data_IF_226208083847
#
_entry.id   IF_226208083847
#
_cell.length_a   1.000
_cell.length_b   1.000
_cell.length_c   1.000
_cell.angle_alpha   90.00
_cell.angle_beta   90.00
_cell.angle_gamma   90.00
#
_symmetry.space_group_name_H-M   'P 1'
#
loop_
_entity.id
_entity.type
_entity.pdbx_description
1 polymer ?
#
# COMPACT_ATOMS: atom_id res chain seq x y z
N UNK A 1 -19.29 -69.92 0.64
CA UNK A 1 -17.97 -69.54 1.14
C UNK A 1 -18.23 -67.90 1.58
N UNK A 2 -18.69 -68.14 2.90
CA UNK A 2 -19.68 -67.06 3.81
C UNK A 2 -18.57 -65.87 3.91
N UNK A 3 -19.53 -64.57 3.40
CA UNK A 3 -18.81 -63.34 4.40
C UNK A 3 -18.58 -62.81 5.62
N UNK A 4 -19.26 -63.95 6.43
CA UNK A 4 -19.64 -64.00 7.82
C UNK A 4 -17.56 -64.17 7.95
N UNK A 5 -17.13 -65.41 7.65
CA UNK A 5 -15.96 -65.72 8.12
C UNK A 5 -14.77 -65.03 8.06
N UNK A 6 -15.21 -63.49 6.95
CA UNK A 6 -13.66 -62.83 6.42
C UNK A 6 -13.77 -61.86 7.27
N UNK A 7 -14.96 -61.46 7.82
CA UNK A 7 -15.33 -60.19 8.93
C UNK A 7 -14.78 -60.71 10.12
N UNK A 8 -15.05 -62.03 10.59
CA UNK A 8 -14.21 -62.45 11.81
C UNK A 8 -12.55 -62.57 11.63
N UNK A 9 -12.35 -62.33 10.78
CA UNK A 9 -10.48 -62.93 10.72
C UNK A 9 -9.93 -61.38 10.60
N UNK A 10 -10.56 -60.47 10.30
CA UNK A 10 -10.52 -58.93 9.76
C UNK A 10 -10.31 -58.06 11.87
N UNK A 11 -11.62 -58.52 12.29
CA UNK A 11 -11.49 -57.96 13.94
C UNK A 11 -10.27 -59.31 14.11
N UNK A 12 -10.30 -59.93 14.29
CA UNK A 12 -8.85 -60.53 15.41
C UNK A 12 -7.49 -59.99 14.98
N UNK A 13 -7.66 -59.55 13.88
CA UNK A 13 -5.99 -59.18 13.51
C UNK A 13 -6.12 -57.67 13.96
N UNK A 14 -7.08 -56.80 14.48
CA UNK A 14 -6.91 -55.79 15.10
C UNK A 14 -6.98 -55.85 16.69
N UNK A 15 -7.34 -56.82 17.35
CA UNK A 15 -7.27 -56.88 19.09
C UNK A 15 -5.26 -57.08 19.46
N UNK A 16 -4.95 -57.31 17.97
CA UNK A 16 -2.88 -57.52 18.68
C UNK A 16 -2.60 -56.69 18.26
N UNK A 17 -2.86 -55.20 17.83
CA UNK A 17 -1.97 -53.91 17.72
C UNK A 17 -1.60 -53.11 18.96
N UNK A 18 -1.06 -53.76 20.26
CA UNK A 18 -0.40 -52.78 21.03
C UNK A 18 -0.27 -51.55 20.63
N UNK A 19 -0.66 -50.40 20.34
CA UNK A 19 -0.38 -49.21 20.46
C UNK A 19 0.76 -48.82 21.64
N UNK A 20 1.98 -48.63 20.92
CA UNK A 20 2.76 -48.14 22.35
C UNK A 20 2.37 -46.76 23.22
N UNK A 21 1.80 -47.16 24.07
CA UNK A 21 1.13 -45.75 24.78
C UNK A 21 1.72 -44.28 24.36
N UNK A 22 1.16 -43.71 23.80
CA UNK A 22 1.89 -42.12 23.82
C UNK A 22 2.39 -41.69 25.17
N UNK A 23 3.90 -41.79 24.60
CA UNK A 23 5.06 -41.61 25.20
C UNK A 23 4.56 -39.59 25.16
N UNK A 24 4.27 -39.63 26.53
CA UNK A 24 3.88 -37.80 27.02
C UNK A 24 5.01 -37.21 26.46
N UNK A 25 5.64 -36.79 25.50
CA UNK A 25 6.15 -35.46 25.27
C UNK A 25 5.76 -34.50 25.70
N UNK A 26 6.27 -34.09 26.69
CA UNK A 26 5.17 -33.02 27.41
C UNK A 26 5.46 -31.97 26.03
N UNK A 27 4.41 -31.44 25.68
CA UNK A 27 4.24 -30.38 24.79
C UNK A 27 5.28 -29.06 25.20
N UNK A 28 6.42 -28.49 24.66
CA UNK A 28 6.77 -27.70 24.84
C UNK A 28 5.87 -26.68 25.23
N UNK A 29 5.68 -26.39 26.33
CA UNK A 29 5.12 -24.95 27.54
C UNK A 29 5.26 -23.87 26.92
N UNK A 30 5.75 -23.40 25.17
CA UNK A 30 5.58 -22.19 24.65
C UNK A 30 4.67 -22.19 23.67
N UNK A 31 3.45 -21.94 23.77
CA UNK A 31 2.84 -20.95 23.16
C UNK A 31 3.95 -19.34 23.72
N UNK A 32 4.84 -18.71 23.08
CA UNK A 32 4.82 -17.81 23.37
C UNK A 32 3.18 -16.89 24.26
N UNK A 33 3.16 -17.20 25.27
CA UNK A 33 2.36 -15.85 26.38
C UNK A 33 3.11 -14.81 25.62
N UNK A 34 2.77 -14.17 24.83
CA UNK A 34 2.73 -12.50 24.64
C UNK A 34 2.62 -12.13 26.71
N UNK A 35 3.35 -12.84 27.46
CA UNK A 35 3.22 -12.01 28.35
C UNK A 35 4.62 -10.80 28.27
N UNK A 36 3.52 -9.48 28.34
CA UNK A 36 4.66 -8.07 28.21
C UNK A 36 5.60 -8.34 28.89
N UNK A 37 6.77 -9.13 28.21
CA UNK A 37 7.75 -9.08 29.22
C UNK A 37 8.14 -7.39 28.75
N UNK A 38 7.82 -5.98 29.67
CA UNK A 38 8.56 -4.91 29.39
C UNK A 38 10.06 -4.83 28.91
N UNK A 39 10.38 -4.99 27.84
CA UNK A 39 11.44 -5.11 26.72
C UNK A 39 12.32 -3.99 27.88
N UNK A 40 13.29 -3.94 28.24
CA UNK A 40 13.93 -3.70 28.99
C UNK A 40 14.00 -1.90 28.17
N UNK A 41 14.07 -0.91 28.82
CA UNK A 41 14.09 0.25 27.96
C UNK A 41 14.94 0.53 27.36
N UNK A 42 15.07 0.44 26.00
CA UNK A 42 16.14 0.68 25.18
C UNK A 42 17.14 2.01 25.80
N UNK A 43 18.08 2.15 26.05
CA UNK A 43 18.87 3.09 26.62
C UNK A 43 18.87 4.60 25.24
N UNK A 44 18.54 4.24 24.15
CA UNK A 44 18.72 4.90 23.07
C UNK A 44 17.15 5.79 22.60
N UNK A 45 16.27 5.08 23.29
CA UNK A 45 14.85 5.40 23.16
C UNK A 45 14.22 6.22 24.61
N UNK A 46 15.11 5.72 25.43
CA UNK A 46 15.05 6.46 26.88
C UNK A 46 15.56 7.78 26.63
N UNK A 47 16.94 7.96 25.88
CA UNK A 47 17.71 8.57 26.12
C UNK A 47 17.44 10.30 25.00
N UNK A 48 16.14 9.71 24.02
CA UNK A 48 15.57 10.06 22.84
C UNK A 48 14.28 11.19 23.64
N UNK A 49 13.49 9.94 24.11
CA UNK A 49 12.27 10.54 25.09
C UNK A 49 12.59 12.18 26.20
N UNK A 50 13.30 10.77 26.99
CA UNK A 50 13.57 11.77 28.14
C UNK A 50 14.53 13.06 28.37
N UNK A 51 16.03 13.10 27.55
CA UNK A 51 16.75 13.89 27.45
C UNK A 51 16.63 14.86 25.73
N UNK A 52 15.98 14.06 25.08
CA UNK A 52 16.18 15.20 23.31
C UNK A 52 14.68 15.59 23.90
N UNK A 53 13.77 14.94 23.67
CA UNK A 53 12.26 15.56 23.55
C UNK A 53 11.92 16.64 24.48
N UNK A 54 11.98 15.74 26.11
CA UNK A 54 12.13 16.52 27.04
C UNK A 54 12.46 18.01 27.71
N UNK A 55 13.48 17.27 27.30
CA UNK A 55 15.03 18.59 28.39
C UNK A 55 15.32 19.23 27.47
N UNK A 56 15.48 18.75 26.08
CA UNK A 56 16.41 19.32 24.84
C UNK A 56 17.81 18.76 25.27
N UNK A 57 18.31 17.60 25.70
CA UNK A 57 19.53 17.68 25.85
C UNK A 57 20.00 16.70 24.81
N UNK A 58 20.88 16.80 24.14
CA UNK A 58 21.61 16.24 22.93
C UNK A 58 22.86 15.09 23.58
N UNK A 59 22.85 15.40 25.43
CA UNK A 59 23.97 14.08 25.27
C UNK A 59 23.51 12.73 25.51
N UNK A 60 23.28 11.74 24.91
CA UNK A 60 23.11 10.15 24.81
C UNK A 60 22.62 10.09 23.64
N UNK A 61 22.14 10.88 22.94
CA UNK A 61 21.49 10.21 21.28
C UNK A 61 22.29 10.19 20.31
N UNK A 62 22.65 8.66 20.03
CA UNK A 62 23.40 8.72 19.07
C UNK A 62 22.51 9.15 17.47
N UNK A 63 23.73 10.11 17.06
CA UNK A 63 23.48 10.61 15.80
C UNK A 63 23.67 9.55 14.91
N UNK A 64 22.98 9.28 13.98
CA UNK A 64 23.17 8.79 13.12
C UNK A 64 22.84 9.53 11.58
N UNK A 65 23.99 10.39 11.72
CA UNK A 65 24.41 11.42 10.36
C UNK A 65 24.71 9.98 9.23
N UNK A 66 24.31 10.05 8.13
CA UNK A 66 24.93 9.92 6.76
C UNK A 66 26.03 10.99 6.36
N UNK A 67 26.14 11.63 7.00
CA UNK A 67 27.35 12.98 6.66
C UNK A 67 27.90 13.22 7.59
N UNK A 68 29.25 12.46 7.99
CA UNK A 68 30.13 12.97 9.13
C UNK A 68 31.37 13.85 9.18
N UNK A 69 30.44 14.84 7.86
CA UNK A 69 31.01 16.48 7.74
C UNK A 69 30.51 17.83 8.57
N UNK A 70 29.34 17.23 9.03
CA UNK A 70 28.93 18.76 9.60
C UNK A 70 27.93 18.36 10.67
N UNK A 71 28.15 18.23 11.97
CA UNK A 71 26.85 18.33 13.04
C UNK A 71 25.94 19.63 13.47
N UNK A 72 26.35 20.76 12.14
CA UNK A 72 25.34 21.73 12.21
C UNK A 72 24.12 22.00 12.26
N UNK A 73 23.88 20.73 10.73
CA UNK A 73 22.50 20.74 10.20
C UNK A 73 21.85 19.94 10.90
N UNK A 74 21.74 19.58 12.76
CA UNK A 74 20.58 19.64 13.60
C UNK A 74 19.43 18.70 13.42
N UNK A 75 19.57 17.82 12.53
CA UNK A 75 18.70 16.95 12.57
C UNK A 75 19.03 15.38 13.02
N UNK A 76 18.42 15.34 14.24
CA UNK A 76 18.53 14.05 14.56
C UNK A 76 17.31 12.86 14.20
N UNK A 77 18.37 11.82 13.86
CA UNK A 77 17.16 10.73 13.21
C UNK A 77 16.98 9.96 14.09
N UNK A 78 15.28 9.46 13.74
CA UNK A 78 14.59 9.41 14.63
C UNK A 78 15.29 7.35 15.18
N UNK A 79 15.14 7.36 16.31
CA UNK A 79 15.21 5.85 16.82
C UNK A 79 14.79 4.93 15.86
N UNK A 80 15.50 3.65 15.47
CA UNK A 80 14.48 2.75 14.75
C UNK A 80 13.35 2.40 15.13
N UNK A 81 13.38 2.15 16.13
CA UNK A 81 12.06 2.08 17.07
C UNK A 81 10.74 2.69 15.92
N UNK A 82 10.78 4.41 16.44
CA UNK A 82 9.79 5.19 16.05
C UNK A 82 9.71 5.32 14.75
N UNK A 83 10.91 4.66 14.21
CA UNK A 83 10.73 4.81 12.37
C UNK A 83 9.77 3.54 12.01
N UNK A 84 9.93 2.56 12.95
CA UNK A 84 9.12 1.36 12.59
C UNK A 84 7.87 1.63 12.86
N UNK A 85 7.56 2.60 14.11
CA UNK A 85 6.08 2.46 14.76
C UNK A 85 5.63 3.39 13.38
N UNK A 86 6.16 4.55 12.85
CA UNK A 86 5.32 5.19 11.91
C UNK A 86 5.58 4.68 10.50
N UNK A 87 6.29 3.61 10.26
CA UNK A 87 6.41 2.99 8.94
C UNK A 87 4.62 2.01 9.24
N UNK A 88 5.00 0.90 10.57
CA UNK A 88 3.50 0.10 10.40
C UNK A 88 2.30 1.25 10.31
N UNK A 89 2.15 2.26 10.79
CA UNK A 89 0.91 3.15 10.88
C UNK A 89 0.70 3.70 9.76
N UNK A 90 1.35 4.25 8.99
CA UNK A 90 1.43 4.84 7.62
C UNK A 90 1.13 3.53 7.13
N UNK A 91 1.55 2.59 6.90
CA UNK A 91 0.73 0.79 6.31
C UNK A 91 -0.31 0.81 6.32
N UNK A 92 -0.80 0.84 7.65
CA UNK A 92 -2.40 0.57 8.03
C UNK A 92 -3.10 1.77 7.68
N UNK A 93 -2.72 2.77 7.81
CA UNK A 93 -4.16 4.31 7.46
C UNK A 93 -3.07 4.43 6.03
N UNK A 94 -2.71 4.27 5.46
CA UNK A 94 -2.20 4.17 3.90
C UNK A 94 -2.86 3.38 2.92
N UNK A 95 -4.55 2.99 2.17
CA UNK A 95 -4.65 2.47 1.57
C UNK A 95 -3.41 1.99 0.36
N UNK A 96 -3.49 3.32 -0.24
CA UNK A 96 -2.29 2.83 -1.75
C UNK A 96 -1.20 2.59 -1.58
N UNK A 97 -0.34 2.68 -0.05
CA UNK A 97 0.56 2.28 0.46
C UNK A 97 0.64 0.58 0.55
N UNK A 98 -0.60 0.20 1.62
CA UNK A 98 -0.89 -1.10 1.15
C UNK A 98 -0.37 -2.17 0.16
N UNK A 99 -0.88 -1.40 -1.01
CA UNK A 99 -1.06 -2.33 -2.12
C UNK A 99 -0.27 -2.00 -3.41
N UNK A 100 0.92 -0.65 -3.34
CA UNK A 100 1.66 -0.32 -4.25
C UNK A 100 3.40 -0.84 -3.97
N UNK A 101 4.26 -0.47 -4.45
CA UNK A 101 5.57 -0.91 -4.66
C UNK A 101 6.54 0.15 -3.74
N UNK A 102 6.62 -0.09 -2.70
CA UNK A 102 7.57 0.50 -1.81
C UNK A 102 8.69 0.19 -1.91
N UNK A 103 9.94 1.23 -2.28
CA UNK A 103 11.01 0.95 -2.71
C UNK A 103 11.62 2.26 -1.33
N UNK A 104 12.43 1.91 -0.81
CA UNK A 104 13.37 2.67 0.01
C UNK A 104 14.66 2.84 -0.53
N UNK A 105 15.27 4.37 -1.23
CA UNK A 105 16.03 4.86 -1.69
C UNK A 105 17.25 5.44 -0.88
N UNK A 106 18.37 5.64 -1.56
CA UNK A 106 19.35 6.19 -0.49
C UNK A 106 19.66 7.52 -1.64
N UNK A 107 19.25 8.33 -2.66
CA UNK A 107 19.67 9.66 -3.38
C UNK A 107 18.37 9.87 -4.01
N UNK A 108 18.32 11.17 -4.49
CA UNK A 108 17.38 11.55 -4.78
C UNK A 108 17.14 11.52 -6.49
N UNK A 109 17.98 10.56 -6.89
CA UNK A 109 18.00 10.47 -8.04
C UNK A 109 17.42 9.40 -9.11
N UNK A 110 16.51 8.06 -8.14
CA UNK A 110 16.54 6.95 -8.35
C UNK A 110 15.80 7.14 -9.71
N UNK A 111 16.13 6.03 -10.55
CA UNK A 111 15.61 5.73 -11.62
C UNK A 111 14.97 4.08 -11.86
N UNK A 112 14.14 4.25 -12.79
CA UNK A 112 13.61 3.07 -12.79
C UNK A 112 13.51 2.60 -14.39
N UNK A 113 14.35 2.00 -15.07
CA UNK A 113 13.79 1.35 -16.31
C UNK A 113 13.12 0.54 -16.17
N UNK A 114 11.76 0.78 -17.35
CA UNK A 114 11.16 -0.18 -17.59
C UNK A 114 11.10 -0.89 -19.45
N UNK A 115 10.68 -1.81 -19.71
CA UNK A 115 11.02 -2.50 -20.86
C UNK A 115 9.73 -1.74 -21.98
N UNK A 116 9.69 -1.78 -22.84
CA UNK A 116 8.54 -1.49 -23.96
C UNK A 116 8.76 -1.84 -24.88
N UNK A 117 7.59 -2.67 -25.42
CA UNK A 117 7.61 -4.06 -26.66
C UNK A 117 7.73 -5.02 -25.72
N UNK A 118 7.52 -6.62 -26.88
CA UNK A 118 8.14 -7.64 -26.88
C UNK A 118 9.10 -7.31 -28.09
N UNK A 119 10.41 -8.40 -27.97
CA UNK A 119 10.79 -8.88 -28.83
C UNK A 119 10.06 -9.77 -29.78
N UNK A 120 9.90 -9.62 -30.54
CA UNK A 120 9.53 -10.13 -31.61
C UNK A 120 9.92 -11.54 -32.20
N UNK A 121 8.86 -12.53 -32.17
CA UNK A 121 9.28 -13.54 -32.32
C UNK A 121 9.12 -14.65 -33.47
N UNK A 122 9.77 -15.48 -34.60
CA UNK A 122 9.21 -15.96 -35.76
C UNK A 122 9.55 -17.32 -36.09
N UNK A 123 8.36 -17.98 -36.37
CA UNK A 123 9.07 -19.77 -37.12
C UNK A 123 9.66 -19.38 -38.45
N UNK A 124 10.56 -20.16 -38.42
CA UNK A 124 11.18 -20.50 -39.66
C UNK A 124 11.83 -21.53 -39.88
N UNK A 125 11.54 -22.24 -41.21
CA UNK A 125 12.38 -23.31 -41.30
C UNK A 125 13.57 -23.20 -41.51
N UNK A 126 14.74 -24.61 -41.73
CA UNK A 126 15.83 -24.49 -41.88
C UNK A 126 16.26 -24.26 -43.26
N UNK A 127 15.64 -23.73 -43.72
CA UNK A 127 16.51 -23.25 -45.26
C UNK A 127 15.60 -21.61 -45.49
N UNK A 128 14.37 -21.41 -44.29
CA UNK A 128 14.33 -19.86 -44.86
C UNK A 128 15.16 -18.94 -44.14
N UNK A 129 15.79 -17.83 -44.56
CA UNK A 129 16.64 -16.93 -43.76
C UNK A 129 15.63 -16.26 -42.64
N UNK A 130 16.36 -15.88 -41.95
CA UNK A 130 16.01 -15.24 -40.44
C UNK A 130 16.31 -14.26 -40.77
N UNK A 131 15.13 -13.16 -40.32
CA UNK A 131 14.92 -11.67 -40.69
C UNK A 131 15.08 -10.93 -39.21
N UNK A 132 16.25 -10.12 -38.93
CA UNK A 132 16.45 -9.26 -37.81
C UNK A 132 14.60 -9.09 -36.97
N UNK A 133 15.04 -9.25 -35.49
CA UNK A 133 13.63 -8.73 -34.88
C UNK A 133 13.73 -7.57 -34.03
N UNK A 134 12.76 -6.61 -34.00
CA UNK A 134 12.71 -5.62 -33.48
C UNK A 134 13.68 -5.63 -32.14
N UNK A 135 14.48 -4.80 -31.72
CA UNK A 135 14.83 -4.78 -29.99
C UNK A 135 13.29 -4.09 -29.42
N UNK A 136 13.47 -4.46 -27.73
CA UNK A 136 12.86 -3.71 -27.29
C UNK A 136 13.21 -1.85 -26.65
N UNK A 137 12.37 -1.29 -26.70
CA UNK A 137 13.06 0.23 -25.75
C UNK A 137 12.78 0.06 -24.88
N UNK A 138 13.82 0.93 -24.03
CA UNK A 138 13.67 1.23 -22.59
C UNK A 138 13.58 2.76 -22.26
N UNK A 139 11.87 2.38 -21.41
CA UNK A 139 11.76 4.02 -21.01
C UNK A 139 12.21 4.04 -19.20
N UNK A 140 12.97 5.37 -19.13
CA UNK A 140 12.85 5.66 -17.71
C UNK A 140 11.78 6.28 -16.74
N UNK A 141 11.85 5.55 -15.87
CA UNK A 141 10.64 6.23 -15.22
C UNK A 141 11.62 6.96 -13.58
N UNK A 142 11.16 8.12 -13.85
CA UNK A 142 11.85 8.93 -12.35
C UNK A 142 10.59 9.72 -11.66
N UNK A 143 10.85 9.28 -10.11
CA UNK A 143 9.54 9.90 -9.51
C UNK A 143 10.09 11.07 -8.62
N UNK A 144 9.12 11.72 -9.00
CA UNK A 144 8.90 13.13 -8.44
C UNK A 144 8.85 13.17 -7.14
N UNK A 145 10.37 13.46 -6.70
CA UNK A 145 10.20 13.28 -4.94
C UNK A 145 9.68 14.78 -4.24
N UNK A 146 9.04 14.46 -3.68
CA UNK A 146 8.53 15.67 -2.39
C UNK A 146 8.59 15.95 -1.12
N UNK A 147 9.15 16.99 -0.45
CA UNK A 147 9.63 16.85 1.23
C UNK A 147 8.03 16.83 1.94
N UNK A 148 7.60 16.03 2.60
CA UNK A 148 5.99 15.97 3.40
C UNK A 148 6.75 16.46 4.73
N UNK A 149 6.13 17.44 5.41
CA UNK A 149 6.38 17.60 6.48
C UNK A 149 5.18 18.14 7.57
N UNK A 150 5.50 17.57 8.88
CA UNK A 150 4.66 18.22 9.97
C UNK A 150 5.27 19.00 10.89
N UNK A 151 4.51 20.01 11.65
CA UNK A 151 5.44 20.76 12.45
C UNK A 151 4.31 20.78 13.57
N UNK A 152 4.16 19.67 14.68
CA UNK A 152 3.13 20.07 15.86
C UNK A 152 3.73 21.04 17.15
N UNK A 153 3.10 21.36 17.49
CA UNK A 153 3.59 22.62 18.65
C UNK A 153 3.16 21.84 20.04
N UNK A 154 3.59 22.16 21.25
CA UNK A 154 3.35 21.53 22.24
C UNK A 154 4.06 22.82 23.57
N UNK A 155 2.78 23.13 24.15
CA UNK A 155 3.49 23.37 25.53
C UNK A 155 4.60 22.89 26.17
N UNK A 156 6.17 23.90 27.05
CA UNK A 156 6.76 23.17 27.69
C UNK A 156 6.15 22.41 28.78
N UNK A 157 4.97 23.15 29.56
CA UNK A 157 4.12 22.91 30.89
C UNK A 157 3.57 21.58 30.23
N UNK A 158 3.29 21.73 29.08
CA UNK A 158 2.40 19.96 28.46
C UNK A 158 3.26 18.68 28.77
N UNK A 159 4.30 19.22 28.13
CA UNK A 159 5.46 18.31 27.61
C UNK A 159 5.96 17.67 29.55
N UNK A 160 5.91 18.97 30.46
CA UNK A 160 6.79 18.44 31.71
C UNK A 160 5.81 17.97 33.10
N UNK A 161 4.21 17.82 32.92
CA UNK A 161 3.34 17.21 33.25
C UNK A 161 2.64 16.40 32.46
N UNK A 162 2.67 15.93 31.41
CA UNK A 162 2.01 15.02 31.00
C UNK A 162 2.12 13.43 31.47
N UNK A 163 0.60 12.94 31.93
CA UNK A 163 0.43 11.92 32.38
C UNK A 163 1.22 10.49 31.49
N UNK A 164 0.94 11.12 30.42
CA UNK A 164 0.68 10.11 28.77
C UNK A 164 1.92 9.39 28.04
N UNK A 165 2.24 8.88 27.56
CA UNK A 165 3.48 8.39 26.57
C UNK A 165 3.32 9.28 25.33
N UNK A 166 4.23 10.65 25.47
CA UNK A 166 4.38 11.71 24.59
C UNK A 166 5.42 11.18 23.33
N UNK A 167 6.00 10.08 23.30
CA UNK A 167 6.22 9.31 22.45
C UNK A 167 5.75 8.38 20.91
N UNK A 168 4.83 7.87 21.89
CA UNK A 168 3.44 7.21 20.88
C UNK A 168 2.78 7.96 20.59
N UNK A 169 2.29 9.11 21.44
CA UNK A 169 1.77 9.69 21.42
C UNK A 169 2.14 10.89 19.85
N UNK A 170 3.53 11.11 20.04
CA UNK A 170 4.00 11.97 18.70
C UNK A 170 4.21 11.33 17.38
N UNK A 171 4.62 9.38 18.08
CA UNK A 171 4.66 9.13 16.89
C UNK A 171 3.22 9.12 16.06
N UNK A 172 2.58 8.68 16.31
CA UNK A 172 1.24 8.11 15.83
C UNK A 172 0.45 9.81 15.38
N UNK A 173 0.86 10.73 15.92
CA UNK A 173 -0.39 12.17 15.29
C UNK A 173 1.04 11.90 14.09
N UNK A 174 1.96 12.52 14.59
CA UNK A 174 2.86 12.47 12.72
C UNK A 174 2.48 11.95 11.19
N UNK A 175 2.76 10.17 11.99
CA UNK A 175 2.49 9.01 11.03
C UNK A 175 0.99 9.24 10.41
N UNK A 176 -0.34 9.51 10.91
CA UNK A 176 -1.62 9.43 10.98
C UNK A 176 -1.43 10.88 10.10
N UNK A 177 -1.13 12.46 10.64
CA UNK A 177 -0.87 13.09 9.34
C UNK A 177 -0.25 13.40 7.91
N UNK A 178 1.06 12.07 8.09
CA UNK A 178 1.72 11.70 6.90
C UNK A 178 1.09 10.70 6.09
N UNK A 179 0.41 9.54 6.55
CA UNK A 179 -0.60 8.47 5.75
C UNK A 179 -2.01 9.47 5.02
N UNK A 180 -2.84 10.54 5.80
CA UNK A 180 -3.29 11.30 5.41
C UNK A 180 -2.81 12.21 3.89
N UNK A 181 -1.88 12.77 4.24
CA UNK A 181 -1.01 13.71 3.10
C UNK A 181 -0.53 12.65 2.03
N UNK A 182 -0.01 11.69 2.44
CA UNK A 182 0.79 10.59 1.25
C UNK A 182 -0.34 10.12 0.50
N UNK A 183 -1.69 9.69 1.04
CA UNK A 183 -2.66 9.08 -0.07
C UNK A 183 -3.24 10.01 -0.59
N UNK A 184 -3.46 11.33 -0.25
CA UNK A 184 -4.45 12.19 -1.18
C UNK A 184 -3.21 12.46 -2.16
N UNK A 185 -1.65 12.77 -1.95
CA UNK A 185 -0.91 12.72 -2.76
C UNK A 185 -0.75 11.86 -4.36
N UNK A 186 -0.75 10.14 -3.42
CA UNK A 186 -0.55 9.59 -4.29
C UNK A 186 -1.64 9.29 -5.29
N UNK A 187 -3.09 9.37 -5.35
CA UNK A 187 -4.00 9.50 -6.09
C UNK A 187 -3.93 11.02 -6.77
N UNK A 188 -3.92 12.29 -6.07
CA UNK A 188 -4.36 13.79 -7.28
C UNK A 188 -3.23 14.17 -7.04
N UNK A 189 -1.67 13.97 -7.00
CA UNK A 189 -0.86 14.70 -6.25
C UNK A 189 -0.50 15.30 -7.88
N UNK A 190 0.42 16.35 -8.12
CA UNK A 190 0.52 17.06 -9.52
C UNK A 190 1.84 16.78 -10.11
N UNK A 191 3.36 15.95 -9.33
CA UNK A 191 3.67 15.82 -9.46
C UNK A 191 5.17 16.96 -9.34
N UNK A 192 4.90 18.07 -8.84
CA UNK A 192 5.66 19.02 -8.46
C UNK A 192 5.65 19.36 -7.34
N UNK A 193 6.64 19.07 -6.45
CA UNK A 193 7.18 19.58 -5.24
C UNK A 193 6.03 18.12 -4.26
N UNK A 194 5.81 17.21 -5.02
CA UNK A 194 5.25 16.09 -4.32
C UNK A 194 4.87 14.76 -5.22
N UNK A 195 4.31 13.71 -5.08
CA UNK A 195 4.30 12.27 -5.71
C UNK A 195 3.44 12.92 -7.04
N UNK A 196 3.54 12.16 -7.83
CA UNK A 196 2.58 12.09 -9.04
C UNK A 196 1.34 11.22 -8.63
N UNK A 197 -0.12 11.45 -8.11
CA UNK A 197 -0.93 10.86 -8.45
C UNK A 197 -1.33 10.38 -9.60
N UNK A 198 -1.97 9.15 -9.56
CA UNK A 198 -2.24 8.01 -10.84
C UNK A 198 -3.35 8.69 -11.16
N UNK A 199 -4.22 9.24 -10.90
CA UNK A 199 -5.49 9.75 -11.57
C UNK A 199 -5.18 11.45 -12.24
N UNK A 200 -4.19 11.63 -12.06
CA UNK A 200 -3.59 13.01 -13.03
C UNK A 200 -2.52 12.79 -13.86
N UNK A 201 -2.09 11.54 -14.31
CA UNK A 201 -1.85 11.28 -15.54
C UNK A 201 -3.05 11.59 -17.02
N UNK A 202 -2.04 11.50 -18.20
CA UNK A 202 -3.04 11.25 -19.00
C UNK A 202 -4.04 9.98 -19.44
N UNK A 203 -4.76 10.15 -19.66
CA UNK A 203 -6.22 8.79 -19.71
C UNK A 203 -6.25 8.86 -21.64
N UNK A 204 -6.86 7.79 -21.63
CA UNK A 204 -7.34 7.12 -23.09
C UNK A 204 -8.31 6.12 -22.95
N UNK A 205 -9.39 6.42 -24.16
CA UNK A 205 -10.22 4.67 -24.27
C UNK A 205 -9.85 3.59 -25.22
N UNK A 206 -8.05 3.55 -25.34
CA UNK A 206 -7.71 2.85 -26.07
C UNK A 206 -7.20 1.83 -25.33
N UNK A 207 -7.06 0.73 -25.89
CA UNK A 207 -6.72 -0.40 -25.88
C UNK A 207 -5.12 0.13 -25.11
N UNK A 208 -4.53 -1.12 -24.78
CA UNK A 208 -2.88 -1.35 -24.47
C UNK A 208 -2.35 -1.16 -25.56
N UNK A 209 -2.77 -1.55 -26.81
CA UNK A 209 -1.68 -1.98 -27.90
C UNK A 209 -1.89 -0.91 -28.76
N UNK A 210 -2.50 0.06 -28.30
CA UNK A 210 -2.77 1.44 -29.06
C UNK A 210 -2.01 2.56 -28.76
N UNK A 211 -2.56 2.75 -26.97
CA UNK A 211 -2.08 3.74 -26.88
C UNK A 211 -0.36 4.09 -25.97
N UNK A 212 -0.31 4.96 -25.71
CA UNK A 212 1.15 5.57 -25.64
C UNK A 212 1.47 5.17 -23.72
N UNK A 213 2.23 4.37 -23.83
CA UNK A 213 2.92 4.54 -22.38
C UNK A 213 2.97 5.25 -21.66
N UNK A 214 2.23 5.67 -20.25
CA UNK A 214 2.10 6.08 -19.24
C UNK A 214 0.96 6.95 -19.53
N UNK A 215 0.38 6.36 -20.16
CA UNK A 215 -1.62 6.57 -20.30
C UNK A 215 -2.59 6.35 -19.67
N UNK A 216 -3.03 6.38 -18.87
CA UNK A 216 -3.90 5.08 -18.16
C UNK A 216 -5.65 4.67 -19.26
N UNK A 217 -5.80 3.60 -19.34
CA UNK A 217 -6.79 2.92 -20.16
C UNK A 217 -8.40 3.67 -18.97
N UNK A 218 -9.49 4.20 -19.35
CA UNK A 218 -10.19 4.18 -18.55
C UNK A 218 -11.62 3.69 -19.55
N UNK A 219 -12.38 2.99 -19.15
CA UNK A 219 -13.88 2.40 -19.28
C UNK A 219 -14.83 3.57 -18.35
N UNK A 220 -15.24 4.32 -19.62
CA UNK A 220 -16.83 5.25 -19.41
C UNK A 220 -17.93 4.64 -18.93
N UNK A 221 -18.49 5.22 -17.96
CA UNK A 221 -20.03 4.21 -17.76
C UNK A 221 -21.12 3.80 -18.77
N UNK A 222 -20.82 5.20 -19.45
CA UNK A 222 -21.87 5.46 -20.58
C UNK A 222 -23.54 6.76 -20.15
N UNK A 223 -23.21 7.04 -18.35
CA UNK A 223 -23.86 7.57 -18.09
C UNK A 223 -23.08 8.95 -17.52
N UNK A 224 -23.94 9.89 -17.27
CA UNK A 224 -22.72 11.51 -16.67
C UNK A 224 -23.50 10.81 -14.81
N UNK A 225 -22.23 11.45 -14.45
CA UNK A 225 -22.17 10.47 -12.97
C UNK A 225 -22.69 9.57 -12.37
N UNK A 226 -23.34 8.62 -12.73
CA UNK A 226 -24.38 7.47 -12.14
C UNK A 226 -23.44 6.31 -13.28
N UNK A 227 -23.96 4.99 -12.78
CA UNK A 227 -24.12 4.22 -13.51
C UNK A 227 -24.89 3.69 -14.06
N UNK A 228 -24.90 2.78 -15.25
CA UNK A 228 -25.95 2.22 -15.86
C UNK A 228 -27.10 2.51 -15.18
N UNK A 229 -28.24 2.31 -16.20
CA UNK A 229 -29.64 1.75 -15.02
C UNK A 229 -30.16 0.34 -15.08
N UNK A 230 -29.49 -0.10 -16.11
CA UNK A 230 -29.79 -1.58 -16.91
C UNK A 230 -28.00 -2.43 -16.87
N UNK A 231 -27.98 -3.43 -16.24
CA UNK A 231 -27.16 -4.36 -15.93
C UNK A 231 -26.03 -3.51 -15.34
N UNK A 232 -25.69 -2.78 -14.69
CA UNK A 232 -24.95 -1.53 -14.25
C UNK A 232 -23.43 -2.93 -13.83
N UNK A 233 -23.39 -4.18 -13.72
CA UNK A 233 -22.36 -4.91 -13.89
C UNK A 233 -21.54 -5.27 -14.75
N UNK A 234 -22.16 -5.49 -15.98
CA UNK A 234 -21.57 -5.40 -17.07
C UNK A 234 -20.42 -4.67 -17.12
N UNK A 235 -20.34 -3.42 -16.98
CA UNK A 235 -19.17 -2.02 -16.67
C UNK A 235 -17.61 -2.64 -16.35
N UNK A 236 -18.47 -3.41 -15.00
CA UNK A 236 -17.29 -3.64 -14.29
C UNK A 236 -16.67 -5.30 -14.85
N UNK A 237 -17.52 -6.43 -15.26
CA UNK A 237 -16.59 -7.11 -16.05
C UNK A 237 -16.34 -6.46 -17.38
N UNK A 238 -16.41 -5.89 -18.05
CA UNK A 238 -15.36 -4.68 -19.11
C UNK A 238 -14.17 -4.22 -18.66
N UNK A 239 -14.45 -3.75 -17.28
CA UNK A 239 -12.97 -3.22 -16.77
C UNK A 239 -12.28 -4.50 -16.58
N UNK A 240 -12.74 -5.51 -15.97
CA UNK A 240 -11.90 -6.66 -15.36
C UNK A 240 -11.23 -6.93 -16.69
N UNK A 241 -12.16 -7.44 -18.15
CA UNK A 241 -11.67 -7.90 -18.93
C UNK A 241 -10.62 -6.74 -19.95
N UNK A 242 -10.78 -5.30 -20.00
CA UNK A 242 -9.59 -4.40 -20.21
C UNK A 242 -8.25 -4.75 -19.52
N UNK A 243 -8.33 -5.33 -18.67
CA UNK A 243 -6.64 -5.65 -18.07
C UNK A 243 -6.31 -6.94 -18.05
N UNK A 244 -5.34 -6.91 -18.64
CA UNK A 244 -4.44 -7.90 -18.96
C UNK A 244 -4.27 -9.28 -18.25
N UNK A 245 -4.61 -10.68 -18.72
CA UNK A 245 -4.34 -11.51 -17.81
C UNK A 245 -3.00 -11.87 -16.61
N UNK A 246 -2.23 -11.00 -17.47
CA UNK A 246 -0.33 -10.78 -16.67
C UNK A 246 -0.53 -10.10 -15.32
N UNK A 247 -1.75 -9.15 -15.41
CA UNK A 247 -1.77 -8.36 -14.14
C UNK A 247 -3.50 -8.36 -13.25
N UNK A 248 -3.93 -9.57 -13.65
CA UNK A 248 -5.14 -9.61 -13.13
C UNK A 248 -5.04 -10.67 -11.80
N UNK A 249 -3.84 -11.07 -11.39
CA UNK A 249 -2.96 -11.57 -10.55
C UNK A 249 -2.63 -10.61 -9.25
N UNK A 250 -3.17 -10.94 -8.30
CA UNK A 250 -2.70 -9.34 -7.27
C UNK A 250 -3.52 -7.83 -7.68
N UNK A 251 -4.83 -8.06 -8.30
CA UNK A 251 -5.39 -6.69 -9.08
C UNK A 251 -6.57 -6.50 -8.05
N UNK A 252 -6.40 -5.15 -7.90
CA UNK A 252 -7.32 -4.59 -6.65
C UNK A 252 -8.43 -3.76 -7.20
N UNK A 253 -9.68 -3.44 -6.73
CA UNK A 253 -10.59 -2.74 -6.76
C UNK A 253 -10.22 -1.14 -5.77
N UNK A 254 -10.09 -0.11 -5.77
CA UNK A 254 -9.76 0.90 -5.27
C UNK A 254 -10.93 1.60 -5.54
N UNK A 255 -12.01 2.14 -4.58
CA UNK A 255 -12.62 3.10 -4.70
C UNK A 255 -13.30 3.65 -2.99
N UNK A 256 -13.75 4.97 -3.25
CA UNK A 256 -14.38 5.39 -2.03
C UNK A 256 -15.13 5.23 -1.60
N UNK A 257 -16.32 5.09 -0.59
CA UNK A 257 -16.84 4.23 0.64
C UNK A 257 -18.13 4.63 0.05
N UNK A 258 -18.43 5.88 -0.52
CA UNK A 258 -19.46 6.33 -1.08
C UNK A 258 -20.26 5.11 -2.64
N UNK A 259 -19.19 5.42 -3.60
CA UNK A 259 -18.71 4.77 -4.62
C UNK A 259 -19.48 3.43 -4.38
N UNK A 260 -18.91 2.31 -3.10
CA UNK A 260 -18.90 1.15 -2.73
C UNK A 260 -20.25 0.77 -2.53
N UNK A 261 -20.53 2.10 -2.07
CA UNK A 261 -22.21 2.00 -0.99
C UNK A 261 -23.25 1.83 -2.59
N UNK A 262 -23.41 2.60 -3.43
CA UNK A 262 -23.39 2.56 -4.76
C UNK A 262 -23.63 0.95 -5.81
N UNK A 263 -22.65 0.72 -5.35
CA UNK A 263 -22.16 -0.74 -6.45
C UNK A 263 -23.57 -1.72 -5.50
N UNK A 264 -22.68 -1.69 -4.16
CA UNK A 264 -23.74 -2.90 -2.93
C UNK A 264 -25.34 -2.63 -3.46
N UNK A 265 -25.57 -1.65 -3.63
CA UNK A 265 -27.06 -1.29 -4.42
C UNK A 265 -27.56 -1.36 -5.45
N UNK A 266 -26.38 -2.71 -5.78
CA UNK A 266 -27.11 -3.15 -7.58
C UNK A 266 -28.27 -4.28 -7.69
N UNK A 267 -28.86 -4.42 -8.23
CA UNK A 267 -29.94 -5.32 -8.32
C UNK A 267 -29.83 -6.19 -9.47
N UNK A 268 -30.38 -7.14 -9.46
CA UNK A 268 -30.83 -8.23 -10.65
C UNK A 268 -32.15 -7.49 -11.10
N UNK A 269 -32.64 -8.26 -12.21
CA UNK A 269 -33.85 -8.31 -12.83
C UNK A 269 -35.21 -8.75 -11.84
N UNK A 270 -35.09 -9.40 -11.13
CA UNK A 270 -35.19 -10.12 -9.78
C UNK A 270 -35.53 -9.52 -8.61
N UNK A 271 -34.73 -8.52 -8.20
CA UNK A 271 -34.50 -7.66 -6.86
C UNK A 271 -33.80 -8.06 -6.29
N UNK A 272 -32.97 -8.70 -6.27
CA UNK A 272 -31.98 -9.47 -5.32
C UNK A 272 -30.57 -8.75 -5.35
N UNK A 273 -30.00 -8.75 -4.28
CA UNK A 273 -28.52 -7.85 -4.44
C UNK A 273 -27.63 -8.82 -5.13
N UNK A 274 -26.89 -7.75 -6.04
CA UNK A 274 -26.16 -8.69 -7.15
C UNK A 274 -24.68 -9.37 -6.56
N UNK A 275 -24.37 -7.63 -5.43
CA UNK A 275 -23.29 -8.02 -4.60
C UNK A 275 -23.66 -8.32 -2.98
N UNK A 276 -23.07 -9.18 -2.56
CA UNK A 276 -22.97 -9.55 -1.24
C UNK A 276 -21.70 -9.25 -0.34
N UNK A 277 -21.83 -9.00 0.59
CA UNK A 277 -20.71 -8.96 1.22
C UNK A 277 -20.53 -9.83 2.04
N UNK A 278 -19.01 -10.27 2.46
CA UNK A 278 -18.65 -11.72 2.68
C UNK A 278 -19.06 -11.44 4.43
N UNK A 279 -19.77 -12.60 4.80
CA UNK A 279 -19.89 -13.24 5.97
C UNK A 279 -19.33 -13.92 6.94
N UNK A 280 -18.32 -13.94 6.65
CA UNK A 280 -17.32 -14.44 7.07
C UNK A 280 -16.26 -13.39 8.02
N UNK A 281 -15.78 -13.21 9.27
CA UNK A 281 -14.95 -12.61 9.73
C UNK A 281 -13.68 -12.46 9.35
N UNK A 282 -12.78 -11.72 9.13
CA UNK A 282 -11.66 -12.13 8.56
C UNK A 282 -11.42 -12.16 6.91
N UNK A 283 -12.33 -12.06 6.05
CA UNK A 283 -12.40 -11.73 4.54
C UNK A 283 -12.54 -10.67 4.61
N UNK A 284 -11.41 -10.02 3.18
CA UNK A 284 -11.28 -8.53 2.53
C UNK A 284 -12.90 -9.13 1.44
N UNK A 285 -13.82 -7.83 1.86
CA UNK A 285 -15.08 -7.40 0.35
C UNK A 285 -14.55 -7.49 -0.72
N UNK A 286 -14.52 -8.79 -1.30
CA UNK A 286 -14.40 -9.22 -2.70
C UNK A 286 -15.68 -8.68 -3.87
N UNK A 287 -14.90 -7.66 -5.14
CA UNK A 287 -16.00 -7.94 -5.93
C UNK A 287 -15.48 -8.67 -7.20
N UNK A 288 -15.94 -9.61 -7.78
CA UNK A 288 -16.12 -9.98 -9.06
C UNK A 288 -15.01 -11.27 -9.01
N UNK A 289 -14.58 -11.48 -7.73
CA UNK A 289 -13.33 -12.46 -7.40
C UNK A 289 -11.84 -11.27 -6.83
N UNK A 290 -12.14 -10.33 -6.95
CA UNK A 290 -10.65 -9.34 -6.32
C UNK A 290 -11.32 -8.34 -5.03
N UNK A 291 -10.58 -8.68 -4.32
CA UNK A 291 -10.52 -7.38 -2.83
C UNK A 291 -10.45 -6.52 -2.90
N UNK A 292 -11.56 -5.39 -2.45
CA UNK A 292 -11.98 -4.03 -2.80
C UNK A 292 -10.99 -3.24 -1.79
N UNK A 293 -10.13 -2.24 -2.15
CA UNK A 293 -9.85 -1.32 -0.77
C UNK A 293 -10.56 -0.19 -0.75
N UNK A 294 -10.78 0.40 0.27
CA UNK A 294 -11.69 2.18 0.57
C UNK A 294 -10.42 2.54 0.75
N UNK A 295 -10.62 3.82 -0.12
CA UNK A 295 -9.90 4.94 -0.23
C UNK A 295 -10.52 5.98 -0.14
N UNK A 296 -11.23 6.74 0.87
CA UNK A 296 -11.50 7.90 0.88
C UNK A 296 -11.11 9.33 0.05
N UNK A 297 -9.59 9.31 -0.55
CA UNK A 297 -9.13 10.48 -0.87
C UNK A 297 -9.54 10.05 -2.76
N UNK A 298 -10.52 9.51 -3.00
CA UNK A 298 -10.75 8.69 -4.48
C UNK A 298 -11.53 9.62 -4.53
N UNK A 299 -11.97 10.22 -5.74
CA UNK A 299 -13.25 11.22 -6.04
C UNK A 299 -14.51 10.54 -6.10
N UNK A 300 -15.57 11.09 -5.59
CA UNK A 300 -17.19 10.58 -5.78
C UNK A 300 -17.60 10.44 -6.85
N UNK A 301 -18.47 9.44 -7.28
CA UNK A 301 -19.05 9.16 -8.37
C UNK A 301 -19.88 10.57 -8.69
N UNK A 302 -19.07 11.32 -10.10
CA UNK A 302 -19.55 12.36 -10.03
C UNK A 302 -19.18 12.48 -11.87
N UNK A 303 -19.86 13.74 -12.71
CA UNK A 303 -19.56 14.15 -13.79
C UNK A 303 -17.85 14.17 -14.67
N UNK A 304 -17.72 13.20 -15.27
CA UNK A 304 -16.36 13.58 -15.80
C UNK A 304 -15.19 12.62 -14.37
N UNK A 305 -15.34 12.49 -13.34
CA UNK A 305 -14.44 12.17 -11.97
C UNK A 305 -14.34 10.75 -12.96
N UNK A 306 -13.18 10.04 -12.45
CA UNK A 306 -12.16 8.58 -12.00
C UNK A 306 -12.85 8.29 -10.64
N UNK A 307 -13.92 7.48 -10.41
CA UNK A 307 -13.92 7.27 -8.93
C UNK A 307 -14.07 5.57 -8.66
N UNK A 308 -13.29 5.14 -9.84
CA UNK A 308 -13.07 3.76 -9.72
C UNK A 308 -11.57 3.39 -10.03
N UNK A 309 -10.67 2.82 -9.72
CA UNK A 309 -9.67 2.22 -9.93
C UNK A 309 -9.51 0.70 -10.33
N UNK A 310 -9.06 -0.13 -10.95
CA UNK A 310 -8.83 -1.39 -10.73
C UNK A 310 -7.42 -1.48 -11.30
N UNK A 311 -6.55 -2.68 -10.65
CA UNK A 311 -5.70 -3.30 -11.28
C UNK A 311 -4.63 -4.04 -10.59
N UNK A 312 -3.36 -4.26 -10.68
CA UNK A 312 -2.23 -4.84 -10.03
C UNK A 312 -0.99 -3.46 -9.51
N UNK A 313 -1.91 -3.01 -8.98
CA UNK A 313 -0.92 -1.53 -8.22
C UNK A 313 0.44 -1.41 -7.97
N UNK A 314 0.78 -2.67 -7.47
CA UNK A 314 2.36 -3.65 -6.97
C UNK A 314 3.12 -3.28 -8.20
N UNK A 315 2.58 -3.59 -9.55
CA UNK A 315 3.06 -3.79 -10.79
C UNK A 315 2.89 -2.07 -11.51
N UNK A 316 2.08 -1.67 -10.90
CA UNK A 316 1.70 -0.37 -11.77
C UNK A 316 1.91 0.84 -11.55
N UNK A 317 2.01 1.04 -9.77
CA UNK A 317 2.54 2.48 -8.89
C UNK A 317 3.71 2.21 -8.13
N UNK A 318 4.89 2.90 -8.64
CA UNK A 318 5.70 3.20 -7.54
C UNK A 318 6.07 4.26 -6.59
N UNK A 319 6.39 3.52 -5.67
CA UNK A 319 6.24 4.63 -4.12
C UNK A 319 7.81 4.70 -3.70
N UNK A 320 8.89 5.83 -4.17
CA UNK A 320 10.19 5.61 -3.60
C UNK A 320 9.93 6.83 -2.02
N UNK A 321 10.47 6.48 -1.60
CA UNK A 321 11.21 6.94 -0.51
C UNK A 321 12.88 7.36 0.27
N UNK A 322 13.11 8.22 0.86
CA UNK A 322 14.25 8.52 1.41
C UNK A 322 14.08 7.74 2.68
N UNK A 323 15.14 7.33 3.50
CA UNK A 323 15.08 5.86 4.42
C UNK A 323 14.80 6.38 5.60
N UNK A 324 14.85 7.44 5.70
CA UNK A 324 14.89 8.28 7.40
C UNK A 324 13.64 9.44 7.48
N UNK A 325 12.39 9.16 8.55
CA UNK A 325 11.96 10.24 9.01
C UNK A 325 12.84 11.40 10.09
N UNK A 326 12.97 12.39 9.85
CA UNK A 326 14.02 13.26 10.65
C UNK A 326 12.89 14.19 11.80
N UNK A 327 13.35 13.49 12.74
CA UNK A 327 12.52 14.85 13.91
C UNK A 327 13.65 16.00 14.69
N UNK A 328 13.21 16.76 14.23
CA UNK A 328 13.99 18.34 15.21
C UNK A 328 13.11 18.79 16.05
N UNK A 329 13.42 18.98 17.23
CA UNK A 329 12.95 19.91 18.42
C UNK A 329 13.66 21.21 18.24
N UNK A 330 12.61 22.35 18.26
CA UNK A 330 12.79 23.65 18.34
C UNK A 330 11.90 23.95 19.21
N UNK A 331 12.95 24.57 20.09
CA UNK A 331 12.89 25.42 21.19
C UNK A 331 12.90 26.98 21.69
N UNK A 332 12.75 27.06 20.56
CA UNK A 332 13.53 28.98 20.00
C UNK A 332 12.86 29.76 19.37
N UNK A 333 12.24 29.24 18.44
CA UNK A 333 11.62 29.96 17.37
C UNK A 333 9.80 30.75 17.73
N UNK A 334 9.05 29.94 18.71
CA UNK A 334 8.05 30.35 19.14
C UNK A 334 7.96 30.17 20.22
N UNK A 335 8.26 31.03 21.07
CA UNK A 335 7.97 30.80 22.81
C UNK A 335 7.03 31.55 23.43
N UNK A 336 5.86 30.69 24.16
CA UNK A 336 6.18 29.12 25.20
C UNK A 336 6.44 27.61 24.55
N UNK A 337 5.70 28.32 23.04
CA UNK A 337 5.82 26.57 22.79
C UNK A 337 7.11 25.64 22.50
N UNK A 338 7.02 24.62 21.85
CA UNK A 338 8.38 23.61 21.49
C UNK A 338 7.53 23.16 20.48
N UNK A 339 8.56 23.10 19.18
CA UNK A 339 7.73 23.02 17.67
C UNK A 339 8.41 21.73 17.70
N UNK A 340 7.90 20.66 16.83
CA UNK A 340 8.39 19.33 16.56
C UNK A 340 8.04 19.23 15.07
N UNK A 341 9.47 19.80 14.49
CA UNK A 341 9.41 19.52 12.46
C UNK A 341 9.90 18.03 12.80
N UNK A 342 9.08 17.52 12.03
CA UNK A 342 9.07 16.59 10.98
C UNK A 342 9.48 16.31 9.58
N UNK A 343 10.11 15.62 9.36
CA UNK A 343 9.78 15.73 7.49
C UNK A 343 10.47 14.54 7.05
N UNK A 344 10.06 14.06 5.78
CA UNK A 344 10.25 12.73 5.38
C UNK A 344 10.29 13.26 3.60
N UNK A 345 11.18 12.56 2.95
CA UNK A 345 11.25 12.80 1.46
C UNK A 345 10.72 11.61 0.73
N UNK A 346 9.49 11.90 -0.05
CA UNK A 346 9.09 10.59 -0.66
C UNK A 346 7.95 11.31 -2.27
N UNK A 347 8.62 10.36 -3.03
CA UNK A 347 8.34 10.01 -4.56
C UNK A 347 6.60 9.06 -4.86
N UNK A 348 6.33 9.73 -5.79
CA UNK A 348 5.31 8.69 -6.69
C UNK A 348 5.32 8.77 -7.88
N UNK A 349 5.12 7.69 -8.79
CA UNK A 349 4.57 7.83 -10.15
C UNK A 349 4.12 6.35 -10.60
N UNK A 350 3.73 6.54 -11.78
CA UNK A 350 2.95 5.84 -12.49
C UNK A 350 3.89 4.92 -13.20
N UNK A 351 4.46 3.58 -13.09
CA UNK A 351 5.52 2.98 -13.21
C UNK A 351 5.40 2.01 -14.21
N UNK A 352 3.96 1.49 -14.52
CA UNK A 352 3.39 0.96 -15.76
C UNK A 352 1.92 1.22 -15.65
N UNK A 353 1.65 1.55 -16.76
CA UNK A 353 0.33 1.85 -17.43
C UNK A 353 -0.87 1.19 -17.81
N UNK A 354 -0.12 -0.35 -18.13
CA UNK A 354 -0.85 -1.30 -18.52
C UNK A 354 -1.73 -1.89 -17.21
N UNK A 355 -1.17 -1.71 -16.12
CA UNK A 355 -1.53 -2.87 -15.16
C UNK A 355 -2.69 -1.84 -14.01
N UNK A 356 -3.10 -0.87 -14.67
CA UNK A 356 -3.94 -0.22 -13.86
C UNK A 356 -4.97 -0.16 -14.81
N UNK A 357 -6.37 0.23 -14.67
CA UNK A 357 -7.60 0.60 -15.38
C UNK A 357 -8.46 1.69 -14.14
N UNK A 358 -9.30 2.96 -15.18
CA UNK A 358 -10.15 3.20 -14.13
C UNK A 358 -11.38 3.72 -14.92
N UNK A 359 -12.50 4.09 -14.26
CA UNK A 359 -13.70 3.92 -14.79
C UNK A 359 -14.13 5.36 -14.78
N UNK A 360 -14.56 5.91 -15.33
CA UNK A 360 -14.62 6.99 -15.91
C UNK A 360 -16.20 7.04 -15.91
N UNK A 361 -17.25 8.18 -15.16
CA UNK A 361 -18.66 8.52 -14.70
C UNK A 361 -18.88 9.60 -16.03
N UNK A 362 -19.00 9.21 -17.05
CA UNK A 362 -19.56 10.05 -18.08
C UNK A 362 -19.94 9.16 -19.62
N UNK A 363 -20.50 9.75 -20.55
CA UNK A 363 -20.66 9.25 -22.27
C UNK A 363 -19.66 8.89 -22.78
N UNK A 364 -18.65 9.59 -22.46
CA UNK A 364 -17.01 9.16 -22.91
C UNK A 364 -15.73 9.31 -22.35
#
# INVERSE_FOLDING_TARGET
MDYATKADTLAASFDSVTLPDPVATPLPDARPVLSGAKAAPDSQRTAFVQDYLRKGREAGVQLKSLDLANPSDGGYAVPSEIDAIIDSTLRDISPIRKIANVVKVGSAGYRKLVTLGNIASGWASDTTPRSDTATPNFVEVVPPMGDLYANPAASQAMLDDAFFDVETWLADEIAREFARAEGAAFINGTGVNQPSGFLTGPTSTQSDALRTFGTLQYVATGVDAAFPATQPENMLMDVVQALRPAHRQGAVWVMNSATMTKIRKFRNADGDLVWQPSLSDNRPDTLLGYPVIDAEDMPDAGSGNYSIAFGNFNAGYLIAERAETSILRDPYSAKPFVHFYAHKRIGGVLANSEAIKLVKFGVS
#
